data_IF_704027695681
#
_entry.id   IF_704027695681
#
_cell.length_a   1.000
_cell.length_b   1.000
_cell.length_c   1.000
_cell.angle_alpha   90.00
_cell.angle_beta   90.00
_cell.angle_gamma   90.00
#
_symmetry.space_group_name_H-M   'P 1'
#
loop_
_entity.id
_entity.type
_entity.pdbx_description
1 polymer ?
#
# COMPACT_ATOMS: atom_id res chain seq x y z
N UNK A 1 -3.20 17.98 -19.76
CA UNK A 1 -4.27 17.10 -20.15
C UNK A 1 -5.01 17.90 -21.48
N UNK A 2 -4.22 18.83 -21.86
CA UNK A 2 -4.96 19.74 -22.71
C UNK A 2 -4.88 20.08 -24.21
N UNK A 3 -3.91 19.16 -24.70
CA UNK A 3 -3.82 18.61 -26.17
C UNK A 3 -4.41 17.98 -27.25
N UNK A 4 -5.26 17.39 -26.49
CA UNK A 4 -6.29 17.08 -27.57
C UNK A 4 -7.54 17.80 -26.77
N UNK A 5 -7.70 18.29 -25.59
CA UNK A 5 -9.35 18.47 -25.41
C UNK A 5 -9.91 19.18 -26.75
N UNK A 6 -9.67 19.80 -27.81
CA UNK A 6 -10.52 19.93 -29.05
C UNK A 6 -11.25 18.78 -29.49
N UNK A 7 -10.57 17.46 -29.85
CA UNK A 7 -10.30 16.62 -30.71
C UNK A 7 -11.44 15.49 -29.39
N UNK A 8 -11.10 15.32 -28.13
CA UNK A 8 -12.08 14.37 -27.42
C UNK A 8 -13.13 15.54 -26.62
N UNK A 9 -13.23 16.64 -26.69
CA UNK A 9 -14.68 17.17 -26.53
C UNK A 9 -15.04 16.83 -24.89
N UNK A 10 -16.03 16.70 -24.52
CA UNK A 10 -16.71 16.81 -23.38
C UNK A 10 -18.03 15.49 -23.20
N UNK A 11 -16.83 14.14 -22.67
CA UNK A 11 -17.84 12.85 -22.95
C UNK A 11 -18.61 12.51 -22.09
N UNK A 12 -19.76 12.14 -22.19
CA UNK A 12 -20.94 11.94 -21.08
C UNK A 12 -20.66 10.97 -20.54
N UNK A 13 -20.23 9.71 -20.92
CA UNK A 13 -19.61 8.62 -20.42
C UNK A 13 -18.14 8.11 -20.47
N UNK A 14 -17.25 7.49 -19.84
CA UNK A 14 -16.11 7.04 -19.74
C UNK A 14 -15.91 5.43 -19.34
N UNK A 15 -15.67 4.85 -20.71
CA UNK A 15 -15.76 3.12 -20.29
C UNK A 15 -14.08 2.92 -20.37
N UNK A 16 -13.67 2.30 -19.03
CA UNK A 16 -12.31 1.38 -18.57
C UNK A 16 -12.29 -0.23 -18.35
N UNK A 17 -11.68 -0.74 -19.11
CA UNK A 17 -11.49 -1.89 -19.09
C UNK A 17 -9.92 -2.50 -18.75
N UNK A 18 -10.25 -1.86 -17.58
CA UNK A 18 -8.44 -2.33 -16.71
C UNK A 18 -8.66 -2.17 -15.78
N UNK A 19 -9.62 -2.90 -14.91
CA UNK A 19 -9.49 -3.34 -13.76
C UNK A 19 -10.11 -4.68 -13.37
N UNK A 20 -10.02 -4.91 -11.82
CA UNK A 20 -10.24 -5.88 -11.23
C UNK A 20 -12.00 -6.94 -11.24
N UNK A 21 -11.86 -8.24 -11.30
CA UNK A 21 -13.31 -8.88 -11.78
C UNK A 21 -13.15 -9.72 -10.34
N UNK A 22 -14.07 -9.77 -8.95
CA UNK A 22 -14.08 -10.99 -8.25
C UNK A 22 -14.17 -12.31 -8.49
N UNK A 23 -14.12 -12.32 -9.79
CA UNK A 23 -14.85 -13.49 -10.49
C UNK A 23 -15.28 -13.27 -11.81
N UNK A 24 -15.71 -15.18 -12.28
CA UNK A 24 -15.81 -14.83 -13.98
C UNK A 24 -17.17 -15.02 -14.46
N UNK A 25 -18.32 -14.85 -13.49
CA UNK A 25 -19.32 -15.52 -13.65
C UNK A 25 -20.51 -14.39 -13.51
N UNK A 26 -20.29 -13.51 -13.50
CA UNK A 26 -21.17 -11.57 -13.75
C UNK A 26 -20.12 -10.66 -13.83
N UNK A 27 -21.08 -10.00 -13.73
CA UNK A 27 -20.86 -8.31 -14.39
C UNK A 27 -19.65 -7.75 -13.09
N UNK A 28 -18.91 -7.19 -13.14
CA UNK A 28 -18.13 -6.33 -12.27
C UNK A 28 -18.03 -5.48 -12.08
N UNK A 29 -18.15 -4.22 -11.32
CA UNK A 29 -18.34 -2.55 -11.58
C UNK A 29 -17.35 -2.29 -10.47
N UNK A 30 -16.07 -1.49 -11.03
CA UNK A 30 -15.41 -0.93 -9.84
C UNK A 30 -16.12 0.47 -9.25
N UNK A 31 -15.93 0.73 -7.98
CA UNK A 31 -16.85 2.08 -7.74
C UNK A 31 -15.97 2.40 -6.87
N UNK A 32 -14.10 2.15 -6.90
CA UNK A 32 -13.55 3.16 -5.97
C UNK A 32 -11.86 2.72 -6.84
N UNK A 33 -11.21 3.93 -6.88
CA UNK A 33 -9.79 3.56 -7.10
C UNK A 33 -8.69 4.31 -5.71
N UNK A 34 -7.70 3.31 -5.45
CA UNK A 34 -6.77 3.74 -4.18
C UNK A 34 -5.87 4.99 -5.24
N UNK A 35 -5.95 6.01 -4.73
CA UNK A 35 -4.55 6.69 -4.89
C UNK A 35 -3.47 6.01 -4.41
N UNK A 36 -2.24 6.47 -4.90
CA UNK A 36 -0.57 6.22 -4.37
C UNK A 36 -0.01 7.29 -4.30
N UNK A 37 0.66 7.27 -3.57
CA UNK A 37 2.06 8.46 -3.03
C UNK A 37 3.50 7.54 -3.26
N UNK A 38 4.04 7.66 -4.01
CA UNK A 38 5.51 7.02 -4.26
C UNK A 38 6.61 8.33 -3.36
N UNK A 39 7.12 7.82 -2.55
CA UNK A 39 8.65 8.68 -2.05
C UNK A 39 9.71 8.02 -1.81
N UNK A 40 11.08 8.13 -1.75
CA UNK A 40 12.36 8.08 -1.72
C UNK A 40 13.07 8.40 -0.08
N UNK A 41 13.08 7.71 0.02
CA UNK A 41 14.16 8.17 1.83
C UNK A 41 15.01 7.34 1.67
N UNK A 42 15.51 8.61 1.94
CA UNK A 42 17.54 8.59 2.65
C UNK A 42 17.96 9.04 3.68
N UNK A 43 18.91 7.82 4.15
CA UNK A 43 19.15 7.77 5.73
C UNK A 43 20.81 7.62 5.84
N UNK A 44 21.37 9.24 5.71
CA UNK A 44 22.97 9.00 6.20
C UNK A 44 23.06 9.44 7.42
N UNK A 45 24.14 8.63 7.88
CA UNK A 45 24.73 9.12 9.29
C UNK A 45 26.04 9.19 9.64
N UNK A 46 26.95 8.83 8.16
CA UNK A 46 27.57 9.35 8.16
C UNK A 46 28.25 9.69 6.70
N UNK A 47 29.35 10.33 6.30
CA UNK A 47 29.59 10.92 5.03
C UNK A 47 30.42 9.88 4.25
N UNK A 48 30.95 8.71 5.07
CA UNK A 48 32.14 7.78 4.25
C UNK A 48 31.68 6.18 4.95
N UNK A 49 31.94 4.86 4.02
CA UNK A 49 31.92 3.59 4.83
C UNK A 49 33.28 3.51 6.08
N UNK A 50 32.65 3.03 6.99
CA UNK A 50 33.52 2.84 8.57
C UNK A 50 33.43 1.73 8.82
N UNK A 51 34.50 0.76 9.28
CA UNK A 51 34.72 -0.66 9.59
C UNK A 51 33.67 -0.44 11.29
N UNK A 52 32.83 -2.00 10.52
CA UNK A 52 31.54 -1.83 12.21
C UNK A 52 31.89 -2.14 13.29
N UNK A 53 33.71 -2.34 13.51
CA UNK A 53 34.27 -2.64 14.64
C UNK A 53 34.40 -1.32 15.56
N UNK A 54 34.69 -0.20 14.32
CA UNK A 54 35.34 1.08 15.19
C UNK A 54 33.95 1.77 15.73
N UNK A 55 32.70 1.68 14.58
CA UNK A 55 31.70 2.41 14.70
C UNK A 55 30.34 2.04 15.51
N UNK A 56 30.41 0.44 15.80
CA UNK A 56 29.09 0.22 16.40
C UNK A 56 28.98 0.44 17.97
N UNK A 57 28.23 0.73 17.70
CA UNK A 57 27.52 1.29 19.21
C UNK A 57 27.50 2.71 19.58
N UNK A 58 28.18 3.04 18.69
CA UNK A 58 28.17 4.92 18.63
C UNK A 58 27.71 5.26 17.72
N UNK A 59 28.27 5.10 17.03
CA UNK A 59 27.85 5.49 15.44
C UNK A 59 25.93 4.99 15.41
N UNK A 60 25.14 5.68 14.87
CA UNK A 60 23.42 5.22 14.83
C UNK A 60 23.63 4.41 13.37
N UNK A 61 23.27 3.23 13.32
CA UNK A 61 22.67 2.40 12.21
C UNK A 61 21.76 3.59 11.29
N UNK A 62 21.60 3.62 10.45
CA UNK A 62 21.08 4.12 9.66
C UNK A 62 19.71 3.12 8.97
N UNK A 63 19.53 2.07 9.40
CA UNK A 63 18.06 1.45 9.57
C UNK A 63 17.86 1.41 10.56
N UNK A 64 18.42 1.46 11.51
CA UNK A 64 17.67 2.12 12.75
C UNK A 64 17.16 3.23 12.85
N UNK A 65 17.63 4.28 12.10
CA UNK A 65 17.33 5.17 11.94
C UNK A 65 15.74 5.31 11.23
N UNK A 66 15.96 4.75 9.85
CA UNK A 66 15.01 4.51 8.30
C UNK A 66 13.89 3.95 9.30
N UNK A 67 13.93 2.51 10.04
CA UNK A 67 12.32 1.87 11.15
C UNK A 67 12.07 3.11 11.64
N UNK A 68 12.81 3.47 12.54
CA UNK A 68 12.18 4.43 13.33
C UNK A 68 11.29 5.87 12.71
N UNK A 69 11.40 6.02 11.60
CA UNK A 69 11.02 7.11 10.50
C UNK A 69 10.06 6.71 10.09
N UNK A 70 9.89 4.83 9.26
CA UNK A 70 8.88 3.99 9.18
C UNK A 70 7.62 4.24 10.45
N UNK A 71 8.27 3.96 11.79
CA UNK A 71 7.23 3.39 12.86
C UNK A 71 6.22 4.99 12.99
N UNK A 72 6.56 6.03 12.78
CA UNK A 72 6.14 7.49 12.84
C UNK A 72 4.71 7.26 11.66
N UNK A 73 4.54 6.43 10.85
CA UNK A 73 3.94 6.35 9.55
C UNK A 73 3.07 5.22 9.53
N UNK A 74 3.80 4.60 10.13
CA UNK A 74 2.74 3.01 10.30
C UNK A 74 2.94 2.40 11.94
N UNK A 75 1.96 1.72 12.45
CA UNK A 75 2.01 0.78 13.28
C UNK A 75 3.14 -0.60 13.24
N UNK A 76 4.32 -0.59 13.20
CA UNK A 76 4.83 -2.05 12.85
C UNK A 76 4.48 -3.42 13.47
N UNK A 77 3.38 -2.76 14.40
CA UNK A 77 2.67 -4.61 14.62
C UNK A 77 1.44 -4.88 14.09
N UNK A 78 0.83 -3.92 13.60
CA UNK A 78 -0.90 -4.05 13.01
C UNK A 78 -0.49 -3.41 11.66
N UNK A 79 0.39 -2.89 11.37
CA UNK A 79 0.29 -2.11 9.65
C UNK A 79 -1.14 -1.13 9.58
N UNK A 80 -1.25 -0.12 10.84
CA UNK A 80 -2.23 0.97 10.64
C UNK A 80 -1.66 2.22 10.35
N UNK A 81 -1.69 2.49 9.32
CA UNK A 81 -1.34 4.26 9.26
C UNK A 81 -1.50 5.20 10.64
N UNK A 82 -0.63 5.87 10.63
CA UNK A 82 -0.68 6.27 12.04
C UNK A 82 -1.43 8.11 11.59
N UNK A 83 -1.44 7.90 10.60
CA UNK A 83 -1.74 9.80 10.14
C UNK A 83 -3.16 9.74 9.64
N UNK A 84 -3.65 10.51 10.02
CA UNK A 84 -5.26 10.85 9.53
C UNK A 84 -5.78 11.44 8.43
N UNK A 85 -4.68 12.32 8.15
CA UNK A 85 -4.29 12.92 6.66
C UNK A 85 -4.34 11.83 5.41
N UNK A 86 -4.05 11.13 5.65
CA UNK A 86 -4.18 9.65 4.56
C UNK A 86 -5.33 8.58 4.82
N UNK A 87 -6.07 9.39 5.79
CA UNK A 87 -7.20 8.74 5.85
C UNK A 87 -8.82 9.12 5.55
N UNK A 88 -9.45 8.87 4.99
CA UNK A 88 -11.00 9.05 4.68
C UNK A 88 -12.02 8.76 5.57
N UNK A 89 -13.20 9.63 5.43
CA UNK A 89 -14.49 8.96 5.91
C UNK A 89 -15.18 7.86 4.94
N UNK A 90 -15.15 6.68 5.42
CA UNK A 90 -15.52 5.79 4.38
C UNK A 90 -17.37 6.17 4.38
N UNK A 91 -18.25 6.30 2.66
CA UNK A 91 -19.70 6.61 3.11
C UNK A 91 -20.16 5.18 3.57
N UNK A 92 -21.19 5.24 3.89
CA UNK A 92 -21.75 3.90 4.41
C UNK A 92 -22.38 3.38 3.67
N UNK A 93 -22.63 3.86 2.09
CA UNK A 93 -23.25 2.89 1.34
C UNK A 93 -22.16 2.06 0.77
N UNK A 94 -20.82 3.03 1.00
CA UNK A 94 -19.78 1.52 0.05
C UNK A 94 -19.47 0.69 1.38
N UNK A 95 -19.54 0.82 2.38
CA UNK A 95 -19.77 -0.92 3.43
C UNK A 95 -20.62 -1.26 3.15
N UNK A 96 -21.83 -1.05 2.57
CA UNK A 96 -22.92 -2.24 2.32
C UNK A 96 -22.85 -2.44 0.54
N UNK A 97 -22.58 -1.45 0.08
CA UNK A 97 -21.55 -2.35 -1.41
C UNK A 97 -20.58 -3.29 -1.22
N UNK A 98 -19.90 -3.35 -0.06
CA UNK A 98 -18.71 -4.46 -0.01
C UNK A 98 -19.18 -5.63 0.63
N UNK A 99 -20.56 -5.77 1.27
CA UNK A 99 -20.74 -6.75 2.02
C UNK A 99 -21.67 -7.33 0.76
N UNK A 100 -22.42 -6.65 0.04
CA UNK A 100 -22.99 -7.47 -1.36
C UNK A 100 -21.60 -8.15 -2.41
N UNK A 101 -21.11 -7.50 -2.51
CA UNK A 101 -19.66 -8.09 -3.12
C UNK A 101 -19.23 -9.26 -2.45
N UNK A 102 -19.45 -9.28 -1.04
CA UNK A 102 -19.11 -10.22 -0.19
C UNK A 102 -19.97 -11.73 -0.25
N UNK A 103 -21.29 -11.35 -0.28
CA UNK A 103 -22.15 -12.49 -0.60
C UNK A 103 -22.29 -12.70 -1.82
N UNK A 104 -21.82 -11.71 -3.20
CA UNK A 104 -21.75 -12.39 -4.83
C UNK A 104 -20.87 -13.18 -4.79
N UNK A 105 -19.71 -13.61 -3.86
CA UNK A 105 -18.59 -14.04 -4.38
C UNK A 105 -18.47 -15.61 -3.46
N UNK A 106 -19.70 -15.54 -2.19
CA UNK A 106 -20.36 -16.62 -1.50
C UNK A 106 -19.23 -16.80 -0.61
N UNK A 107 -18.46 -15.91 -0.02
CA UNK A 107 -17.51 -15.61 0.97
C UNK A 107 -15.81 -16.22 0.26
N UNK A 108 -16.22 -16.28 -0.72
CA UNK A 108 -14.56 -16.58 -1.58
C UNK A 108 -13.77 -15.72 -1.60
N UNK A 109 -12.81 -15.32 -1.01
CA UNK A 109 -11.60 -14.36 -0.95
C UNK A 109 -10.57 -14.62 -2.04
N UNK A 110 -10.32 -13.65 -2.25
CA UNK A 110 -9.22 -13.62 -3.29
C UNK A 110 -7.90 -14.44 -3.14
N UNK A 111 -7.53 -15.66 -3.81
CA UNK A 111 -6.85 -16.42 -3.83
C UNK A 111 -5.28 -15.73 -3.48
N UNK A 112 -4.58 -15.64 -2.28
CA UNK A 112 -3.49 -15.33 -2.45
C UNK A 112 -2.69 -16.06 -2.47
N UNK A 113 -1.06 -16.79 -3.33
CA UNK A 113 -0.13 -17.68 -3.33
C UNK A 113 0.70 -16.98 -1.84
N UNK A 114 0.12 -17.38 -0.49
CA UNK A 114 0.13 -17.56 0.94
C UNK A 114 1.71 -18.64 0.97
N UNK A 115 2.46 -18.23 1.34
CA UNK A 115 3.56 -18.46 1.78
C UNK A 115 3.77 -19.68 3.50
N UNK A 116 3.83 -21.28 3.39
CA UNK A 116 3.56 -21.73 4.41
C UNK A 116 2.42 -21.47 5.61
N UNK A 117 2.46 -20.88 6.55
CA UNK A 117 1.39 -20.77 7.23
C UNK A 117 0.76 -19.29 7.15
N UNK A 118 1.33 -18.70 6.71
CA UNK A 118 1.09 -17.47 6.47
C UNK A 118 -0.19 -17.29 6.07
N UNK A 119 -0.90 -15.74 6.29
CA UNK A 119 -2.79 -15.18 6.02
C UNK A 119 -2.76 -14.08 6.15
N UNK A 120 -4.25 -13.45 6.37
CA UNK A 120 -4.57 -12.44 6.19
C UNK A 120 -4.80 -11.61 7.50
N UNK A 121 -4.48 -10.63 8.10
CA UNK A 121 -4.21 -9.45 9.04
C UNK A 121 -5.52 -9.31 9.50
N UNK A 122 -6.56 -9.98 9.27
CA UNK A 122 -7.86 -10.08 9.46
C UNK A 122 -8.58 -11.36 9.16
N UNK A 123 -9.76 -11.82 10.05
CA UNK A 123 -10.22 -13.24 9.89
C UNK A 123 -12.11 -12.33 8.95
N UNK A 124 -12.22 -11.00 9.39
CA UNK A 124 -13.39 -10.25 8.75
C UNK A 124 -12.94 -10.18 7.41
N UNK A 125 -14.15 -10.75 6.65
CA UNK A 125 -13.63 -10.46 5.02
C UNK A 125 -14.40 -8.86 4.48
N UNK A 126 -15.43 -8.37 5.63
CA UNK A 126 -15.69 -6.95 4.98
C UNK A 126 -14.33 -5.97 5.69
N UNK A 127 -14.17 -6.33 6.77
CA UNK A 127 -12.82 -5.20 7.07
C UNK A 127 -12.00 -5.46 6.16
N UNK A 128 -11.55 -6.33 5.49
CA UNK A 128 -9.97 -6.97 4.94
C UNK A 128 -10.66 -6.18 3.42
N UNK A 129 -11.79 -6.59 2.93
CA UNK A 129 -12.18 -5.90 1.52
C UNK A 129 -12.16 -3.96 1.78
N UNK A 130 -12.29 -3.49 2.95
CA UNK A 130 -12.32 -2.25 3.33
C UNK A 130 -10.80 -1.76 3.40
N UNK A 131 -10.53 -2.29 4.26
CA UNK A 131 -8.68 -2.53 4.04
C UNK A 131 -7.81 -2.35 3.00
N UNK A 132 -7.78 -3.08 1.86
CA UNK A 132 -7.24 -3.36 0.39
C UNK A 132 -8.65 -1.94 -0.32
N UNK A 133 -9.20 -1.23 -0.61
CA UNK A 133 -10.43 -0.65 -1.28
C UNK A 133 -10.26 0.77 -0.54
N UNK A 134 -10.28 1.27 0.59
CA UNK A 134 -10.69 2.46 1.43
C UNK A 134 -9.94 2.96 2.14
N UNK A 135 -9.38 1.72 2.76
CA UNK A 135 -8.06 2.38 3.84
C UNK A 135 -6.21 2.48 3.55
N UNK A 136 -6.16 3.03 3.87
CA UNK A 136 -3.83 3.30 3.36
C UNK A 136 -4.06 2.09 3.68
N UNK A 137 -2.48 2.34 3.28
CA UNK A 137 -1.31 1.01 3.11
C UNK A 137 -0.30 1.29 2.80
N UNK A 138 0.74 0.67 3.57
CA UNK A 138 2.02 1.05 3.11
C UNK A 138 2.70 0.04 2.78
N UNK A 139 3.89 0.46 1.54
CA UNK A 139 4.61 -1.32 1.08
C UNK A 139 5.96 -0.28 0.86
N UNK A 140 7.00 -1.29 1.27
CA UNK A 140 8.37 -1.10 1.38
C UNK A 140 8.66 -1.70 -0.46
N UNK A 141 8.81 -1.51 -1.23
CA UNK A 141 8.87 -2.14 -2.80
C UNK A 141 10.58 -2.33 -3.09
N UNK A 142 11.35 -1.32 -2.64
CA UNK A 142 12.68 -1.39 -2.81
C UNK A 142 13.62 -1.16 -2.23
N UNK A 143 14.74 -1.71 -2.34
CA UNK A 143 15.96 -0.18 -1.46
C UNK A 143 17.39 -0.36 -1.91
N UNK A 144 18.25 0.54 -1.90
CA UNK A 144 19.12 0.46 -2.22
C UNK A 144 20.26 0.92 -1.62
N UNK A 145 21.24 0.38 -1.03
CA UNK A 145 22.37 0.45 -0.35
C UNK A 145 23.80 1.38 -0.78
N UNK A 146 24.30 2.20 -0.38
CA UNK A 146 24.66 3.04 -0.89
C UNK A 146 26.13 2.41 -1.17
N UNK A 147 27.07 2.28 -2.28
CA UNK A 147 28.26 1.01 -2.45
C UNK A 147 29.38 1.91 -1.84
N UNK A 148 29.29 2.77 -1.25
CA UNK A 148 29.97 3.44 -0.13
C UNK A 148 30.37 2.21 1.04
N UNK A 149 29.69 1.24 1.11
CA UNK A 149 30.14 0.53 2.23
C UNK A 149 30.46 -0.95 1.46
N UNK A 150 31.41 -0.65 0.60
CA UNK A 150 32.14 -1.81 -0.07
C UNK A 150 33.70 -1.89 0.93
N UNK A 151 33.66 -3.08 2.15
CA UNK A 151 34.36 -3.61 2.49
C UNK A 151 35.70 -3.84 1.18
N UNK A 152 36.78 -2.84 1.85
CA UNK A 152 38.14 -3.52 1.87
C UNK A 152 39.14 -3.54 2.84
#
# INVERSE_FOLDING_TARGET
MDHCSAVIGAPDLVVCLDSGAGNYEQFWTTTSLRGLIGCTVRVDVLTEGVHSGSASGLVPSSFRVLRQLLSRLEDEKTGSILLGELTVDIPKHRAKEVETLITALDGENEKFPWHGSMGPTTENPVEGTLRRTWKPAYLLWGWVVSPLQRWR
#
